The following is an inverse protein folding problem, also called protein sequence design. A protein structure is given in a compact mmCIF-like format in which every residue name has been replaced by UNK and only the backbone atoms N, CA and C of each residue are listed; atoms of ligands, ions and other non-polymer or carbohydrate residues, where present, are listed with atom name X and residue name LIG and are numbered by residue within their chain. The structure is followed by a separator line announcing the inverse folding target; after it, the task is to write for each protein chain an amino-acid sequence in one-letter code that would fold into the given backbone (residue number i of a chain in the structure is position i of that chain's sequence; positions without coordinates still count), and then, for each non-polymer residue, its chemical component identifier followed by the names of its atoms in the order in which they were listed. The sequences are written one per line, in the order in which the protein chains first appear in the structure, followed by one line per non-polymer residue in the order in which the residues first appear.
data_IF_117727293068
#
_entry.id   IF_117727293068
#
_cell.length_a   1.000
_cell.length_b   1.000
_cell.length_c   1.000
_cell.angle_alpha   90.00
_cell.angle_beta   90.00
_cell.angle_gamma   90.00
#
_symmetry.space_group_name_H-M   'P 1'
#
loop_
_entity.id
_entity.type
_entity.pdbx_description
1 polymer ?
2 water ?
#
# COMPACT_ATOMS: atom_id res chain seq x y z
N UNK A 10 27.04 19.78 21.29
CA UNK A 10 26.26 21.04 21.48
C UNK A 10 24.85 20.95 20.84
N UNK A 11 24.19 19.81 21.06
CA UNK A 11 22.88 19.50 20.44
C UNK A 11 22.09 18.51 21.28
N UNK A 12 20.78 18.47 21.06
CA UNK A 12 19.88 17.53 21.73
C UNK A 12 18.95 16.86 20.73
N UNK A 13 18.44 15.69 21.11
CA UNK A 13 17.51 14.91 20.30
C UNK A 13 16.38 14.48 21.22
N UNK A 14 15.16 14.54 20.73
CA UNK A 14 13.96 14.26 21.52
C UNK A 14 12.75 14.02 20.63
N UNK A 15 11.75 13.33 21.15
CA UNK A 15 10.50 13.12 20.42
C UNK A 15 9.66 14.41 20.45
N UNK A 16 9.07 14.83 19.31
CA UNK A 16 8.21 16.02 19.29
C UNK A 16 6.93 15.85 20.10
N UNK A 17 6.39 16.96 20.61
CA UNK A 17 5.16 16.96 21.41
C UNK A 17 3.92 16.62 20.57
N UNK A 20 1.34 14.68 14.28
CA UNK A 20 0.13 13.89 14.12
C UNK A 20 0.38 12.69 13.20
N UNK A 21 0.17 11.49 13.72
CA UNK A 21 0.41 10.24 12.97
C UNK A 21 -0.79 9.87 12.11
N UNK A 22 -0.55 9.57 10.84
CA UNK A 22 -1.61 9.11 9.93
C UNK A 22 -2.04 7.69 10.33
N UNK A 23 -3.34 7.49 10.63
CA UNK A 23 -3.85 6.16 10.90
C UNK A 23 -3.81 5.30 9.63
N UNK A 24 -3.39 4.05 9.77
CA UNK A 24 -3.38 3.06 8.68
C UNK A 24 -4.80 2.69 8.21
N UNK A 25 -4.92 2.17 6.99
CA UNK A 25 -6.21 1.71 6.48
C UNK A 25 -6.56 0.31 6.97
N UNK A 26 -7.69 0.22 7.68
CA UNK A 26 -8.25 -1.02 8.16
C UNK A 26 -9.72 -1.08 7.80
N UNK A 27 -10.23 -2.29 7.63
CA UNK A 27 -11.66 -2.49 7.41
C UNK A 27 -12.15 -3.63 8.30
N UNK A 28 -13.47 -3.69 8.47
CA UNK A 28 -14.08 -4.76 9.24
C UNK A 28 -14.44 -5.89 8.28
N UNK A 29 -13.98 -7.09 8.59
CA UNK A 29 -14.27 -8.26 7.77
C UNK A 29 -14.57 -9.42 8.70
N UNK A 30 -15.25 -10.42 8.16
CA UNK A 30 -15.55 -11.60 8.94
C UNK A 30 -15.07 -12.85 8.22
N UNK A 31 -14.33 -13.69 8.93
CA UNK A 31 -13.89 -14.96 8.39
C UNK A 31 -14.51 -16.09 9.21
N UNK A 32 -15.36 -16.88 8.54
CA UNK A 32 -16.12 -17.96 9.17
C UNK A 32 -16.82 -17.48 10.46
N UNK A 33 -17.52 -16.33 10.30
CA UNK A 33 -18.20 -15.61 11.39
C UNK A 33 -17.36 -14.93 12.48
N UNK A 34 -16.03 -14.99 12.36
CA UNK A 34 -15.14 -14.31 13.32
C UNK A 34 -14.82 -12.92 12.81
N UNK A 35 -15.15 -11.87 13.60
CA UNK A 35 -14.85 -10.50 13.17
C UNK A 35 -13.35 -10.25 13.19
N UNK A 36 -12.84 -9.65 12.13
CA UNK A 36 -11.41 -9.39 11.97
C UNK A 36 -11.26 -7.96 11.46
N UNK A 37 -10.24 -7.28 11.95
CA UNK A 37 -9.87 -5.96 11.45
C UNK A 37 -8.68 -6.13 10.50
N UNK A 38 -8.91 -5.90 9.21
CA UNK A 38 -7.93 -6.18 8.16
C UNK A 38 -7.15 -4.94 7.70
N UNK A 39 -5.83 -5.08 7.61
CA UNK A 39 -4.89 -4.02 7.18
C UNK A 39 -4.88 -3.97 5.66
N UNK A 40 -5.16 -2.78 5.10
CA UNK A 40 -5.23 -2.60 3.62
C UNK A 40 -3.91 -1.98 3.15
N UNK A 41 -3.09 -2.79 2.50
CA UNK A 41 -1.70 -2.41 2.23
C UNK A 41 -1.31 -2.60 0.76
N UNK A 42 -1.35 -1.52 -0.03
CA UNK A 42 -0.91 -1.59 -1.44
C UNK A 42 0.60 -1.80 -1.60
N UNK A 43 1.36 -1.66 -0.50
CA UNK A 43 2.80 -1.89 -0.53
C UNK A 43 3.20 -3.35 -0.48
N UNK A 44 2.23 -4.23 -0.24
CA UNK A 44 2.46 -5.68 -0.18
C UNK A 44 1.85 -6.35 -1.39
N UNK A 45 2.63 -7.22 -2.04
CA UNK A 45 2.14 -7.99 -3.18
C UNK A 45 1.14 -9.06 -2.73
N UNK A 46 1.38 -9.62 -1.54
CA UNK A 46 0.67 -10.83 -1.12
C UNK A 46 -0.18 -10.65 0.12
N UNK A 47 -1.41 -11.15 0.04
CA UNK A 47 -2.36 -11.11 1.13
C UNK A 47 -1.93 -12.18 2.13
N UNK A 48 -1.92 -11.80 3.40
CA UNK A 48 -1.47 -12.67 4.49
C UNK A 48 -2.46 -12.88 5.61
N UNK A 49 -2.46 -14.11 6.14
CA UNK A 49 -3.28 -14.44 7.29
C UNK A 49 -2.35 -15.00 8.36
N UNK A 50 -2.54 -14.56 9.59
CA UNK A 50 -1.76 -15.09 10.69
C UNK A 50 -2.09 -16.56 10.95
N UNK A 51 -1.10 -17.32 11.39
CA UNK A 51 -1.30 -18.70 11.83
C UNK A 51 -2.41 -18.76 12.91
N UNK A 52 -2.40 -17.78 13.81
CA UNK A 52 -3.36 -17.67 14.93
C UNK A 52 -4.81 -17.57 14.44
N UNK A 53 -5.07 -16.70 13.45
CA UNK A 53 -6.42 -16.53 12.91
C UNK A 53 -6.87 -17.76 12.10
N UNK A 54 -5.93 -18.37 11.36
CA UNK A 54 -6.21 -19.61 10.64
C UNK A 54 -6.66 -20.70 11.59
N UNK A 55 -6.06 -20.71 12.79
CA UNK A 55 -6.45 -21.64 13.84
C UNK A 55 -7.85 -21.32 14.37
N UNK A 56 -8.09 -20.07 14.77
CA UNK A 56 -9.34 -19.64 15.43
C UNK A 56 -10.57 -19.77 14.53
N UNK A 57 -10.39 -19.46 13.24
CA UNK A 57 -11.49 -19.49 12.26
C UNK A 57 -11.77 -20.87 11.66
N UNK A 58 -10.94 -21.85 12.05
CA UNK A 58 -11.04 -23.20 11.54
C UNK A 58 -10.57 -23.35 10.10
N UNK A 59 -9.53 -22.61 9.72
CA UNK A 59 -8.93 -22.73 8.37
C UNK A 59 -7.55 -23.41 8.32
N UNK A 60 -7.06 -23.87 9.47
CA UNK A 60 -5.72 -24.47 9.56
C UNK A 60 -5.63 -25.75 8.73
N UNK A 61 -6.76 -26.45 8.59
CA UNK A 61 -6.82 -27.67 7.76
C UNK A 61 -6.91 -27.38 6.26
N UNK A 62 -7.00 -26.10 5.90
CA UNK A 62 -7.04 -25.69 4.49
C UNK A 62 -5.68 -25.15 4.01
N UNK A 63 -4.67 -25.19 4.89
CA UNK A 63 -3.34 -24.67 4.55
C UNK A 63 -2.58 -25.71 3.71
N UNK A 64 -2.32 -25.34 2.47
CA UNK A 64 -1.54 -26.10 1.52
C UNK A 64 -0.07 -25.86 1.84
N UNK A 65 0.66 -26.94 2.11
CA UNK A 65 2.04 -26.80 2.60
C UNK A 65 3.15 -27.04 1.57
N UNK A 66 2.81 -27.36 0.32
CA UNK A 66 3.86 -27.62 -0.66
C UNK A 66 4.62 -26.36 -1.08
N UNK A 67 5.95 -26.46 -1.09
CA UNK A 67 6.83 -25.32 -1.33
C UNK A 67 7.04 -25.11 -2.83
C UNK A 78 7.36 -18.71 7.29
N UNK A 79 7.18 -19.09 6.03
CA UNK A 79 5.84 -19.31 5.48
C UNK A 79 5.31 -20.71 5.83
N UNK A 80 4.21 -20.76 6.54
CA UNK A 80 3.56 -22.00 6.89
C UNK A 80 2.91 -22.71 5.70
N UNK A 81 2.29 -21.92 4.83
CA UNK A 81 1.61 -22.45 3.65
C UNK A 81 0.69 -21.44 2.98
N UNK A 82 -0.20 -21.94 2.14
CA UNK A 82 -1.14 -21.11 1.38
C UNK A 82 -2.55 -21.61 1.61
N UNK A 83 -3.50 -20.70 1.82
CA UNK A 83 -4.94 -21.04 1.79
C UNK A 83 -5.44 -20.57 0.43
N UNK A 84 -5.96 -21.52 -0.36
CA UNK A 84 -6.28 -21.17 -1.75
C UNK A 84 -7.55 -20.39 -1.99
N UNK A 85 -8.61 -20.83 -1.35
CA UNK A 85 -9.88 -20.16 -1.44
C UNK A 85 -10.39 -20.22 -0.04
N UNK A 86 -10.54 -19.04 0.53
CA UNK A 86 -11.37 -18.87 1.70
C UNK A 86 -12.26 -17.66 1.52
N UNK A 87 -13.50 -17.79 1.98
CA UNK A 87 -14.46 -16.70 1.85
C UNK A 87 -14.26 -15.66 2.94
N UNK A 88 -14.20 -14.41 2.49
CA UNK A 88 -14.12 -13.29 3.38
C UNK A 88 -15.45 -12.57 3.29
N UNK A 89 -16.12 -12.45 4.42
CA UNK A 89 -17.38 -11.70 4.43
C UNK A 89 -17.15 -10.20 4.64
N UNK A 90 -17.62 -9.40 3.70
CA UNK A 90 -17.53 -7.95 3.80
C UNK A 90 -18.93 -7.41 3.52
N UNK A 91 -19.44 -6.66 4.50
CA UNK A 91 -20.84 -6.25 4.52
C UNK A 91 -21.71 -7.52 4.46
N UNK A 92 -22.55 -7.72 3.43
CA UNK A 92 -23.39 -8.95 3.41
C UNK A 92 -22.93 -10.02 2.40
N UNK A 93 -21.79 -9.77 1.77
CA UNK A 93 -21.33 -10.58 0.64
C UNK A 93 -20.03 -11.31 0.96
N UNK A 94 -19.83 -12.46 0.31
CA UNK A 94 -18.63 -13.25 0.50
C UNK A 94 -17.73 -13.06 -0.70
N UNK A 95 -16.46 -12.85 -0.42
CA UNK A 95 -15.45 -12.56 -1.46
C UNK A 95 -14.36 -13.61 -1.29
N UNK A 96 -14.14 -14.48 -2.31
CA UNK A 96 -13.15 -15.55 -2.17
C UNK A 96 -11.72 -15.00 -2.33
N UNK A 97 -10.87 -15.31 -1.37
CA UNK A 97 -9.52 -14.78 -1.31
C UNK A 97 -8.50 -15.88 -1.04
N UNK A 98 -7.32 -15.69 -1.57
CA UNK A 98 -6.15 -16.51 -1.14
C UNK A 98 -5.07 -15.95 -0.15
N UNK A 99 -4.52 -16.71 0.77
CA UNK A 99 -3.78 -16.11 1.84
C UNK A 99 -2.50 -16.90 1.93
N UNK A 100 -1.43 -16.20 2.31
CA UNK A 100 -0.18 -16.85 2.54
C UNK A 100 -0.24 -16.79 4.06
N UNK A 101 0.01 -17.92 4.69
CA UNK A 101 -0.06 -18.03 6.16
C UNK A 101 1.32 -17.86 6.79
N UNK A 102 1.42 -16.88 7.70
CA UNK A 102 2.63 -16.55 8.47
C UNK A 102 2.29 -16.43 9.94
N UNK A 103 3.25 -16.70 10.82
CA UNK A 103 3.15 -16.32 12.24
C UNK A 103 3.42 -14.81 12.39
N UNK A 104 2.33 -14.03 12.58
CA UNK A 104 2.41 -12.56 12.60
C UNK A 104 1.37 -11.99 13.56
N UNK A 105 1.63 -10.77 14.08
CA UNK A 105 0.71 -10.04 14.96
C UNK A 105 -0.49 -9.49 14.17
N UNK A 106 -0.28 -9.28 12.86
CA UNK A 106 -1.31 -8.81 11.94
C UNK A 106 -2.14 -10.00 11.49
N UNK A 107 -3.42 -10.03 11.89
CA UNK A 107 -4.29 -11.13 11.60
C UNK A 107 -4.67 -11.27 10.13
N UNK A 108 -5.00 -10.16 9.47
CA UNK A 108 -5.20 -10.22 8.01
C UNK A 108 -4.54 -8.99 7.41
N UNK A 109 -3.73 -9.18 6.38
CA UNK A 109 -3.18 -8.05 5.63
C UNK A 109 -3.68 -8.26 4.20
N UNK A 110 -4.47 -7.31 3.72
CA UNK A 110 -4.99 -7.36 2.33
C UNK A 110 -3.98 -6.66 1.43
N UNK A 111 -3.38 -7.43 0.52
CA UNK A 111 -2.35 -6.96 -0.38
C UNK A 111 -2.85 -6.70 -1.80
N UNK A 112 -1.92 -6.33 -2.68
CA UNK A 112 -2.27 -6.00 -4.06
C UNK A 112 -2.93 -7.12 -4.83
N UNK A 113 -2.53 -8.36 -4.55
CA UNK A 113 -3.08 -9.52 -5.26
C UNK A 113 -4.61 -9.55 -5.15
N UNK A 114 -5.13 -9.38 -3.94
CA UNK A 114 -6.57 -9.43 -3.71
C UNK A 114 -7.27 -8.14 -4.09
N UNK A 115 -6.60 -6.99 -3.90
CA UNK A 115 -7.15 -5.72 -4.43
C UNK A 115 -7.30 -5.72 -5.96
N UNK A 116 -6.31 -6.28 -6.67
CA UNK A 116 -6.38 -6.41 -8.14
C UNK A 116 -7.39 -7.48 -8.57
N UNK A 117 -7.37 -8.62 -7.89
CA UNK A 117 -8.29 -9.72 -8.25
C UNK A 117 -9.74 -9.28 -8.14
N UNK A 118 -10.04 -8.52 -7.08
CA UNK A 118 -11.40 -8.06 -6.80
C UNK A 118 -11.68 -6.62 -7.26
N UNK A 119 -10.83 -6.13 -8.18
CA UNK A 119 -11.06 -4.86 -8.86
C UNK A 119 -11.43 -3.74 -7.87
N UNK A 120 -10.60 -3.62 -6.84
CA UNK A 120 -10.88 -2.75 -5.70
C UNK A 120 -10.53 -1.28 -5.97
N UNK A 121 -11.17 -0.41 -5.21
CA UNK A 121 -10.78 0.98 -5.18
C UNK A 121 -10.59 1.43 -3.74
N UNK A 122 -9.39 1.94 -3.46
CA UNK A 122 -9.08 2.52 -2.16
C UNK A 122 -9.43 4.00 -2.29
N UNK A 123 -10.58 4.39 -1.74
CA UNK A 123 -11.13 5.73 -1.99
C UNK A 123 -10.90 6.59 -0.75
N UNK A 124 -9.88 7.44 -0.80
CA UNK A 124 -9.57 8.28 0.36
C UNK A 124 -10.38 9.57 0.47
N UNK A 125 -11.08 9.96 -0.61
CA UNK A 125 -12.06 11.06 -0.59
C UNK A 125 -13.32 10.69 0.22
N UNK A 126 -13.92 9.53 -0.08
CA UNK A 126 -15.09 9.02 0.66
C UNK A 126 -14.71 8.17 1.89
N UNK A 127 -13.41 7.86 2.06
CA UNK A 127 -12.90 6.97 3.13
C UNK A 127 -13.54 5.56 3.14
N UNK A 128 -13.57 4.93 1.97
CA UNK A 128 -14.13 3.60 1.84
C UNK A 128 -13.33 2.75 0.89
N UNK A 129 -13.48 1.45 1.04
CA UNK A 129 -12.85 0.50 0.17
C UNK A 129 -13.97 -0.12 -0.63
N UNK A 130 -13.84 -0.11 -1.93
CA UNK A 130 -14.83 -0.75 -2.77
C UNK A 130 -14.10 -1.98 -3.23
N UNK A 131 -14.69 -3.13 -2.99
CA UNK A 131 -14.07 -4.39 -3.35
C UNK A 131 -15.17 -5.31 -3.89
N UNK A 132 -14.85 -6.05 -4.94
CA UNK A 132 -15.84 -6.89 -5.64
C UNK A 132 -17.12 -6.05 -5.79
N UNK A 133 -18.26 -6.49 -5.26
CA UNK A 133 -19.49 -5.71 -5.40
C UNK A 133 -19.93 -4.88 -4.18
N UNK A 134 -19.05 -4.77 -3.17
CA UNK A 134 -19.41 -4.09 -1.89
C UNK A 134 -18.59 -2.83 -1.63
N UNK A 135 -19.07 -2.04 -0.67
CA UNK A 135 -18.38 -0.85 -0.20
C UNK A 135 -18.36 -0.90 1.34
N UNK A 136 -17.20 -0.68 1.93
CA UNK A 136 -17.03 -0.69 3.39
C UNK A 136 -16.14 0.48 3.86
N UNK A 137 -16.49 1.09 4.99
CA UNK A 137 -15.74 2.23 5.52
C UNK A 137 -14.41 1.81 6.15
N UNK A 138 -13.39 2.66 6.00
CA UNK A 138 -12.18 2.48 6.78
C UNK A 138 -12.44 2.76 8.24
N UNK A 139 -11.72 2.06 9.11
CA UNK A 139 -11.89 2.19 10.55
C UNK A 139 -11.24 3.44 11.14
N UNK A 140 -11.83 3.93 12.23
CA UNK A 140 -11.27 5.03 13.00
C UNK A 140 -9.97 4.58 13.70
N UNK A 141 -9.07 5.56 13.92
CA UNK A 141 -7.76 5.33 14.60
C UNK A 141 -7.88 4.55 15.92
N UNK A 142 -8.94 4.86 16.67
CA UNK A 142 -9.24 4.19 17.95
C UNK A 142 -9.57 2.70 17.81
N UNK A 143 -10.03 2.30 16.62
CA UNK A 143 -10.44 0.92 16.33
C UNK A 143 -9.31 0.04 15.76
N UNK A 144 -8.23 0.66 15.32
CA UNK A 144 -7.09 -0.06 14.72
C UNK A 144 -6.38 -0.94 15.78
N UNK A 145 -6.09 -2.23 15.44
CA UNK A 145 -5.38 -3.16 16.36
C UNK A 145 -4.05 -2.61 16.88
N UNK B 9 -11.80 -35.77 -27.81
CA UNK B 9 -12.82 -36.53 -27.04
C UNK B 9 -14.25 -36.17 -27.46
N UNK B 10 -15.18 -37.07 -27.18
CA UNK B 10 -16.62 -36.89 -27.44
C UNK B 10 -17.25 -35.60 -26.87
N UNK B 11 -16.70 -35.10 -25.76
CA UNK B 11 -17.18 -33.88 -25.11
C UNK B 11 -15.98 -33.03 -24.70
N UNK B 12 -16.16 -31.70 -24.76
CA UNK B 12 -15.11 -30.75 -24.32
C UNK B 12 -15.61 -29.94 -23.12
N UNK B 13 -14.88 -30.06 -22.01
CA UNK B 13 -15.20 -29.40 -20.75
C UNK B 13 -14.37 -28.13 -20.62
N UNK B 14 -15.04 -27.02 -20.32
CA UNK B 14 -14.36 -25.74 -20.19
C UNK B 14 -14.31 -25.37 -18.71
N UNK B 15 -13.08 -25.32 -18.17
CA UNK B 15 -12.86 -24.90 -16.78
C UNK B 15 -12.03 -23.62 -16.83
N UNK B 16 -12.69 -22.45 -16.79
CA UNK B 16 -11.93 -21.20 -16.96
C UNK B 16 -11.09 -20.86 -15.73
N UNK B 17 -10.00 -20.15 -15.95
CA UNK B 17 -9.17 -19.61 -14.88
C UNK B 17 -8.75 -18.22 -15.28
N UNK B 18 -8.62 -17.34 -14.30
CA UNK B 18 -8.05 -16.02 -14.53
C UNK B 18 -6.56 -16.02 -14.23
N UNK B 19 -5.83 -15.24 -15.02
CA UNK B 19 -4.41 -14.96 -14.80
C UNK B 19 -4.29 -13.44 -14.66
N UNK B 20 -3.76 -13.01 -13.51
CA UNK B 20 -3.69 -11.59 -13.19
C UNK B 20 -2.27 -11.26 -12.76
N UNK B 21 -1.63 -10.38 -13.53
CA UNK B 21 -0.33 -9.79 -13.15
C UNK B 21 -0.52 -8.92 -11.92
N UNK B 22 0.37 -9.03 -10.94
CA UNK B 22 0.32 -8.21 -9.72
C UNK B 22 1.64 -7.42 -9.54
N UNK B 23 1.87 -6.41 -10.42
CA UNK B 23 3.09 -5.60 -10.22
C UNK B 23 2.87 -4.64 -9.05
N UNK B 24 3.96 -4.18 -8.43
CA UNK B 24 3.87 -3.08 -7.44
C UNK B 24 3.27 -1.83 -8.09
N UNK B 25 2.57 -0.99 -7.32
CA UNK B 25 1.92 0.20 -7.89
C UNK B 25 2.91 1.33 -8.00
N UNK B 26 3.13 1.76 -9.22
CA UNK B 26 3.96 2.92 -9.52
C UNK B 26 3.24 3.88 -10.44
N UNK B 27 3.59 5.15 -10.33
CA UNK B 27 3.13 6.18 -11.25
C UNK B 27 4.31 7.01 -11.73
N UNK B 28 4.15 7.71 -12.84
CA UNK B 28 5.11 8.70 -13.31
C UNK B 28 4.78 10.06 -12.70
N UNK B 29 5.80 10.69 -12.14
CA UNK B 29 5.71 12.05 -11.64
C UNK B 29 6.92 12.83 -12.13
N UNK B 30 6.89 14.14 -11.93
CA UNK B 30 8.07 14.96 -12.18
C UNK B 30 8.37 15.83 -11.00
N UNK B 31 9.67 15.93 -10.67
CA UNK B 31 10.10 16.77 -9.55
C UNK B 31 11.17 17.66 -10.14
N UNK B 32 10.88 18.96 -10.18
CA UNK B 32 11.76 19.95 -10.84
C UNK B 32 12.19 19.49 -12.23
N UNK B 33 11.20 19.01 -13.01
CA UNK B 33 11.38 18.61 -14.43
C UNK B 33 12.12 17.27 -14.61
N UNK B 34 12.47 16.61 -13.50
CA UNK B 34 13.08 15.28 -13.53
C UNK B 34 11.99 14.21 -13.47
N UNK B 35 11.94 13.30 -14.48
CA UNK B 35 10.95 12.21 -14.43
C UNK B 35 11.34 11.19 -13.35
N UNK B 36 10.35 10.75 -12.58
CA UNK B 36 10.58 9.87 -11.42
C UNK B 36 9.49 8.83 -11.45
N UNK B 37 9.83 7.57 -11.17
CA UNK B 37 8.78 6.58 -10.98
C UNK B 37 8.51 6.45 -9.49
N UNK B 38 7.28 6.74 -9.06
CA UNK B 38 6.93 6.82 -7.62
C UNK B 38 6.10 5.63 -7.15
N UNK B 39 6.54 5.01 -6.05
CA UNK B 39 5.90 3.84 -5.44
C UNK B 39 4.67 4.29 -4.64
N UNK B 40 3.51 3.68 -4.87
CA UNK B 40 2.28 4.07 -4.18
C UNK B 40 2.01 3.04 -3.10
N UNK B 41 2.27 3.43 -1.86
CA UNK B 41 2.16 2.54 -0.72
C UNK B 41 1.23 2.96 0.42
N UNK B 42 0.03 2.40 0.46
CA UNK B 42 -0.89 2.73 1.56
C UNK B 42 -0.45 2.19 2.94
N UNK B 43 0.53 1.30 2.96
CA UNK B 43 1.11 0.77 4.22
C UNK B 43 2.24 1.59 4.80
N UNK B 44 2.50 2.76 4.21
CA UNK B 44 3.55 3.65 4.68
C UNK B 44 2.95 4.86 5.40
N UNK B 45 3.46 5.11 6.61
CA UNK B 45 3.01 6.23 7.42
C UNK B 45 3.59 7.57 6.97
N UNK B 46 4.61 7.52 6.13
CA UNK B 46 5.22 8.75 5.65
C UNK B 46 5.56 8.61 4.19
N UNK B 47 5.83 9.74 3.54
CA UNK B 47 6.19 9.80 2.14
C UNK B 47 7.69 10.03 2.09
N UNK B 48 8.36 9.27 1.24
CA UNK B 48 9.80 9.29 1.14
C UNK B 48 10.40 9.78 -0.15
N UNK B 49 11.53 10.49 -0.01
CA UNK B 49 12.33 10.89 -1.12
C UNK B 49 13.75 10.47 -0.81
N UNK B 50 14.42 9.83 -1.75
CA UNK B 50 15.83 9.45 -1.58
C UNK B 50 16.75 10.69 -1.49
N UNK B 51 17.87 10.54 -0.76
CA UNK B 51 18.87 11.61 -0.71
C UNK B 51 19.40 11.89 -2.13
N UNK B 52 19.62 10.82 -2.90
CA UNK B 52 20.07 10.92 -4.30
C UNK B 52 19.12 11.83 -5.10
N UNK B 53 17.82 11.56 -5.04
CA UNK B 53 16.88 12.39 -5.77
C UNK B 53 16.79 13.82 -5.22
N UNK B 54 16.75 13.98 -3.90
CA UNK B 54 16.69 15.31 -3.29
C UNK B 54 17.86 16.18 -3.77
N UNK B 55 19.05 15.57 -3.86
CA UNK B 55 20.25 16.26 -4.34
C UNK B 55 20.22 16.57 -5.83
N UNK B 56 19.87 15.57 -6.65
CA UNK B 56 19.73 15.73 -8.11
C UNK B 56 18.75 16.83 -8.52
N UNK B 57 17.61 16.91 -7.81
CA UNK B 57 16.54 17.85 -8.15
C UNK B 57 16.75 19.27 -7.61
N UNK B 58 17.83 19.48 -6.86
CA UNK B 58 18.12 20.75 -6.20
C UNK B 58 17.27 21.05 -4.98
N UNK B 59 16.74 19.99 -4.35
CA UNK B 59 15.91 20.14 -3.15
C UNK B 59 16.67 20.03 -1.84
N UNK B 60 17.98 19.75 -1.91
CA UNK B 60 18.77 19.59 -0.67
C UNK B 60 18.76 20.78 0.31
N UNK B 61 18.72 22.03 -0.19
CA UNK B 61 18.66 23.24 0.66
C UNK B 61 17.42 23.25 1.56
N UNK B 62 16.36 22.58 1.08
CA UNK B 62 15.13 22.49 1.83
C UNK B 62 15.03 21.21 2.67
N UNK B 63 16.11 20.43 2.76
CA UNK B 63 16.16 19.27 3.69
C UNK B 63 16.39 19.88 5.07
N UNK B 64 15.32 19.86 5.87
CA UNK B 64 15.34 20.41 7.21
C UNK B 64 15.84 19.33 8.18
N UNK B 65 17.11 19.49 8.59
CA UNK B 65 17.81 18.48 9.41
C UNK B 65 17.43 18.49 10.90
N UNK B 66 16.51 19.38 11.29
CA UNK B 66 15.91 19.37 12.62
C UNK B 66 14.90 18.21 12.77
N UNK B 67 14.42 17.71 11.63
CA UNK B 67 13.43 16.65 11.65
C UNK B 67 14.07 15.35 11.17
N UNK B 68 14.40 14.51 12.14
CA UNK B 68 15.02 13.23 11.87
C UNK B 68 14.19 12.11 12.50
N UNK B 69 14.82 11.00 12.82
CA UNK B 69 14.08 9.90 13.41
C UNK B 69 14.26 8.65 12.59
N UNK B 70 13.28 7.79 12.66
CA UNK B 70 13.33 6.55 11.92
C UNK B 70 12.12 6.24 11.03
N UNK B 71 12.41 5.80 9.82
CA UNK B 71 11.38 5.27 8.92
C UNK B 71 11.72 3.81 8.68
N UNK B 72 11.31 2.96 9.63
CA UNK B 72 11.68 1.54 9.64
C UNK B 72 11.03 0.83 8.47
N UNK B 73 11.86 0.12 7.71
CA UNK B 73 11.39 -0.68 6.55
C UNK B 73 11.81 -0.17 5.18
N UNK B 74 12.57 0.94 5.15
CA UNK B 74 13.14 1.54 3.92
C UNK B 74 14.58 1.95 4.22
N UNK B 75 15.51 1.55 3.34
CA UNK B 75 16.96 1.76 3.52
C UNK B 75 17.45 1.27 4.87
N UNK B 76 18.28 2.09 5.51
CA UNK B 76 18.72 1.80 6.89
C UNK B 76 17.73 2.33 7.93
N UNK B 77 16.70 3.06 7.46
CA UNK B 77 15.68 3.65 8.31
C UNK B 77 16.06 5.01 8.90
N UNK B 78 17.31 5.42 8.72
CA UNK B 78 17.84 6.65 9.34
C UNK B 78 17.43 7.91 8.57
N UNK B 79 16.52 8.68 9.14
CA UNK B 79 16.02 9.91 8.52
C UNK B 79 17.11 10.99 8.54
N UNK B 80 17.33 11.60 7.38
CA UNK B 80 18.30 12.68 7.22
C UNK B 80 17.65 14.03 7.47
N UNK B 81 16.37 14.15 7.12
CA UNK B 81 15.66 15.41 7.30
C UNK B 81 14.29 15.37 6.66
N UNK B 82 13.57 16.48 6.73
CA UNK B 82 12.24 16.61 6.13
C UNK B 82 12.22 17.74 5.16
N UNK B 83 11.70 17.46 3.96
CA UNK B 83 11.35 18.55 3.02
C UNK B 83 9.90 18.88 3.30
N UNK B 84 9.63 20.01 3.95
CA UNK B 84 8.28 20.36 4.32
C UNK B 84 7.35 20.55 3.14
N UNK B 85 7.85 21.15 2.09
CA UNK B 85 7.04 21.30 0.89
C UNK B 85 7.86 21.34 -0.39
N UNK B 86 7.48 20.51 -1.35
CA UNK B 86 8.09 20.51 -2.66
C UNK B 86 6.94 20.24 -3.63
N UNK B 87 6.89 20.97 -4.72
CA UNK B 87 5.81 20.76 -5.68
C UNK B 87 6.11 19.55 -6.53
N UNK B 88 5.12 18.68 -6.62
CA UNK B 88 5.21 17.47 -7.42
C UNK B 88 4.29 17.62 -8.64
N UNK B 89 4.84 17.41 -9.83
CA UNK B 89 4.01 17.48 -11.02
C UNK B 89 3.43 16.09 -11.32
N UNK B 90 2.11 16.00 -11.34
CA UNK B 90 1.45 14.74 -11.71
C UNK B 90 0.55 15.11 -12.88
N UNK B 91 0.90 14.59 -14.06
CA UNK B 91 0.24 14.97 -15.30
C UNK B 91 0.28 16.51 -15.47
N UNK B 92 -0.87 17.17 -15.53
CA UNK B 92 -0.88 18.63 -15.75
C UNK B 92 -0.99 19.49 -14.48
N UNK B 93 -0.77 18.89 -13.30
CA UNK B 93 -1.00 19.61 -12.06
C UNK B 93 0.21 19.52 -11.15
N UNK B 94 0.61 20.65 -10.57
CA UNK B 94 1.59 20.65 -9.49
C UNK B 94 0.86 20.54 -8.17
N UNK B 95 1.31 19.64 -7.31
CA UNK B 95 0.69 19.53 -6.00
C UNK B 95 1.75 19.57 -4.90
N UNK B 96 1.44 20.26 -3.79
CA UNK B 96 2.42 20.34 -2.70
C UNK B 96 2.50 19.04 -1.87
N UNK B 97 3.72 18.53 -1.68
CA UNK B 97 3.94 17.31 -0.89
C UNK B 97 5.08 17.52 0.10
N UNK B 98 5.01 16.78 1.22
CA UNK B 98 6.09 16.74 2.20
C UNK B 98 6.86 15.43 2.05
N UNK B 99 8.16 15.45 2.35
CA UNK B 99 9.00 14.27 2.19
C UNK B 99 9.91 14.01 3.38
N UNK B 100 9.96 12.75 3.76
CA UNK B 100 10.99 12.24 4.68
C UNK B 100 12.16 11.77 3.82
N UNK B 101 13.34 12.34 4.06
CA UNK B 101 14.51 12.08 3.22
C UNK B 101 15.43 11.05 3.91
N UNK B 102 15.80 10.01 3.15
CA UNK B 102 16.76 9.01 3.61
C UNK B 102 17.48 8.36 2.43
N UNK B 103 18.61 7.70 2.74
CA UNK B 103 19.40 6.97 1.75
C UNK B 103 18.65 5.70 1.38
N UNK B 104 18.19 5.63 0.13
CA UNK B 104 17.43 4.50 -0.40
C UNK B 104 17.50 4.47 -1.91
N UNK B 105 17.30 3.26 -2.45
CA UNK B 105 17.17 3.06 -3.90
C UNK B 105 15.80 3.46 -4.46
N UNK B 106 14.81 3.60 -3.58
CA UNK B 106 13.46 4.04 -3.95
C UNK B 106 13.43 5.57 -4.04
N UNK B 107 13.31 6.10 -5.25
CA UNK B 107 13.44 7.55 -5.47
C UNK B 107 12.34 8.32 -4.73
N UNK B 108 11.09 7.87 -4.91
CA UNK B 108 9.95 8.44 -4.22
C UNK B 108 8.99 7.32 -3.85
N UNK B 109 8.57 7.33 -2.59
CA UNK B 109 7.50 6.45 -2.11
C UNK B 109 6.38 7.35 -1.60
N UNK B 110 5.22 7.27 -2.23
CA UNK B 110 4.07 8.07 -1.83
C UNK B 110 3.31 7.27 -0.79
N UNK B 111 3.33 7.77 0.44
CA UNK B 111 2.70 7.12 1.56
C UNK B 111 1.27 7.58 1.81
N UNK B 112 0.67 6.97 2.82
CA UNK B 112 -0.73 7.22 3.12
C UNK B 112 -1.00 8.68 3.52
N UNK B 113 0.01 9.33 4.11
CA UNK B 113 -0.13 10.76 4.49
C UNK B 113 -0.47 11.68 3.29
N UNK B 114 0.30 11.52 2.21
CA UNK B 114 0.11 12.32 1.00
C UNK B 114 -1.11 11.85 0.20
N UNK B 115 -1.35 10.55 0.18
CA UNK B 115 -2.57 10.03 -0.45
C UNK B 115 -3.87 10.62 0.20
N UNK B 116 -3.91 10.65 1.53
CA UNK B 116 -5.05 11.24 2.25
C UNK B 116 -5.12 12.76 2.04
N UNK B 117 -3.97 13.43 2.15
CA UNK B 117 -3.90 14.89 1.97
C UNK B 117 -4.52 15.32 0.64
N UNK B 118 -4.26 14.54 -0.42
CA UNK B 118 -4.73 14.88 -1.75
C UNK B 118 -5.92 14.07 -2.23
N UNK B 119 -6.64 13.49 -1.26
CA UNK B 119 -7.93 12.83 -1.49
C UNK B 119 -7.87 11.84 -2.65
N UNK B 120 -6.85 10.99 -2.59
CA UNK B 120 -6.56 10.08 -3.69
C UNK B 120 -7.53 8.93 -3.74
N UNK B 121 -7.70 8.41 -4.95
CA UNK B 121 -8.40 7.14 -5.18
C UNK B 121 -7.45 6.20 -5.90
N UNK B 122 -7.12 5.08 -5.26
CA UNK B 122 -6.25 4.11 -5.86
C UNK B 122 -7.19 3.09 -6.52
N UNK B 123 -7.35 3.21 -7.84
CA UNK B 123 -8.38 2.45 -8.54
C UNK B 123 -7.76 1.26 -9.30
N UNK B 124 -7.88 0.07 -8.71
CA UNK B 124 -7.30 -1.13 -9.30
C UNK B 124 -8.17 -1.76 -10.38
N UNK B 125 -9.44 -1.38 -10.45
CA UNK B 125 -10.31 -1.78 -11.54
C UNK B 125 -9.88 -1.09 -12.84
N UNK B 126 -9.74 0.23 -12.79
CA UNK B 126 -9.37 1.03 -13.95
C UNK B 126 -7.85 1.14 -14.15
N UNK B 127 -7.07 0.72 -13.14
CA UNK B 127 -5.61 0.77 -13.16
C UNK B 127 -5.06 2.21 -13.22
N UNK B 128 -5.66 3.08 -12.42
CA UNK B 128 -5.22 4.46 -12.37
C UNK B 128 -5.29 5.02 -10.96
N UNK B 129 -4.52 6.07 -10.75
CA UNK B 129 -4.54 6.76 -9.50
C UNK B 129 -5.16 8.12 -9.78
N UNK B 130 -6.20 8.47 -9.03
CA UNK B 130 -6.81 9.77 -9.17
C UNK B 130 -6.34 10.52 -7.94
N UNK B 131 -5.71 11.66 -8.14
CA UNK B 131 -5.19 12.45 -7.05
C UNK B 131 -5.37 13.93 -7.39
N UNK B 132 -5.70 14.74 -6.39
CA UNK B 132 -6.02 16.15 -6.62
C UNK B 132 -7.01 16.20 -7.79
N UNK B 133 -6.69 16.93 -8.86
CA UNK B 133 -7.65 17.05 -9.95
C UNK B 133 -7.24 16.28 -11.21
N UNK B 134 -6.34 15.30 -11.04
CA UNK B 134 -5.80 14.58 -12.18
C UNK B 134 -5.99 13.06 -12.06
N UNK B 135 -5.66 12.36 -13.13
CA UNK B 135 -5.69 10.91 -13.16
C UNK B 135 -4.42 10.46 -13.87
N UNK B 136 -3.75 9.43 -13.33
CA UNK B 136 -2.52 8.95 -13.97
C UNK B 136 -2.49 7.42 -13.91
N UNK B 137 -2.01 6.78 -14.98
CA UNK B 137 -2.04 5.32 -15.07
C UNK B 137 -0.95 4.65 -14.23
N UNK B 138 -1.26 3.50 -13.63
CA UNK B 138 -0.23 2.67 -12.99
C UNK B 138 0.69 2.08 -14.04
N UNK B 139 1.97 1.96 -13.70
CA UNK B 139 2.95 1.45 -14.66
C UNK B 139 2.81 -0.05 -14.87
N UNK B 140 3.13 -0.51 -16.08
CA UNK B 140 3.16 -1.94 -16.35
C UNK B 140 4.44 -2.54 -15.77
N UNK B 141 4.39 -3.86 -15.57
CA UNK B 141 5.52 -4.63 -15.03
C UNK B 141 6.86 -4.26 -15.69
N UNK B 142 6.84 -4.02 -17.01
CA UNK B 142 8.02 -3.62 -17.82
C UNK B 142 8.62 -2.24 -17.52
N UNK B 143 7.78 -1.31 -17.05
CA UNK B 143 8.22 0.05 -16.74
C UNK B 143 8.59 0.21 -15.25
N UNK B 144 8.25 -0.78 -14.42
CA UNK B 144 8.48 -0.72 -12.98
C UNK B 144 9.96 -0.91 -12.59
N UNK B 145 10.52 -0.03 -11.73
CA UNK B 145 11.92 -0.20 -11.33
C UNK B 145 12.13 -1.41 -10.39
N UNK B 146 13.26 -2.10 -10.54
CA UNK B 146 13.51 -3.32 -9.77
C UNK B 146 14.80 -3.25 -8.95
#
# INVERSE_FOLDING_TARGET
GPLGSEQLRNAIEYTPEMFTQVPMLYINIEINNYPVKAFVDTGAQTTIMSTRLAKKTGLSRMIDKRFIGEARGVGTGKIIGRIHQAQVKIETQYIPCSFTVLDTDIDVLIGLDMLKRHLACVDLKENVLRIAEVETSFLSEAEIPK
GPLGSEQLRNAIEYTPEMFTQVPMLYINIEINNYPVKAFVDTGAQTTIMSTRLAKKTGLSRMIDKRFIGEARGVGTGKIIGRIHQAQVKIETQYIPCSFTVLDTDIDVLIGLDMLKRHLACVDLKENVLRIAEVETSFLSEAEIPK
#
